data_IF_717766113291
#
_entry.id   IF_717766113291
#
_cell.length_a   1.000
_cell.length_b   1.000
_cell.length_c   1.000
_cell.angle_alpha   90.00
_cell.angle_beta   90.00
_cell.angle_gamma   90.00
#
_symmetry.space_group_name_H-M   'P 1'
#
loop_
_entity.id
_entity.type
_entity.pdbx_description
1 polymer ?
#
# COMPACT_ATOMS: atom_id res chain seq x y z
N UNK A 1 30.46 -22.02 -6.63
CA UNK A 1 29.08 -21.53 -7.87
C UNK A 1 29.00 -20.14 -6.79
N UNK A 2 28.69 -19.34 -8.05
CA UNK A 2 28.94 -17.88 -7.48
C UNK A 2 27.55 -17.60 -7.06
N UNK A 3 27.25 -17.13 -6.00
CA UNK A 3 25.78 -17.08 -5.51
C UNK A 3 25.59 -15.12 -5.91
N UNK A 4 24.57 -15.71 -7.14
CA UNK A 4 24.34 -14.11 -8.28
C UNK A 4 23.50 -13.67 -6.96
N UNK A 5 23.90 -11.97 -6.44
CA UNK A 5 23.28 -11.81 -5.05
C UNK A 5 21.84 -11.58 -6.03
N UNK A 6 20.22 -11.78 -5.18
CA UNK A 6 19.37 -11.17 -5.66
C UNK A 6 19.13 -9.89 -5.54
N UNK A 7 18.68 -8.86 -6.51
CA UNK A 7 18.69 -7.72 -6.77
C UNK A 7 17.82 -7.51 -5.74
N UNK A 8 18.42 -6.18 -5.27
CA UNK A 8 18.16 -5.20 -3.84
C UNK A 8 17.05 -3.67 -4.25
N UNK A 9 16.32 -3.63 -3.86
CA UNK A 9 15.00 -2.62 -4.44
C UNK A 9 15.46 -2.09 -2.75
N UNK A 10 15.27 -0.64 -3.36
CA UNK A 10 14.94 0.29 -1.88
C UNK A 10 13.21 0.69 -2.73
N UNK A 11 12.83 0.98 -1.16
CA UNK A 11 11.30 1.42 -1.71
C UNK A 11 10.75 2.49 -0.60
N UNK A 12 10.21 3.59 -1.05
CA UNK A 12 10.11 4.79 -0.50
C UNK A 12 8.64 5.29 -0.79
N UNK A 13 7.87 6.01 -0.04
CA UNK A 13 6.94 6.70 0.30
C UNK A 13 6.03 7.51 0.97
N UNK A 14 4.69 7.25 1.32
CA UNK A 14 4.24 7.63 2.65
C UNK A 14 3.80 6.00 2.98
N UNK A 15 3.49 6.25 4.18
CA UNK A 15 3.08 5.06 5.30
C UNK A 15 1.17 5.43 5.11
N UNK A 16 0.58 4.40 5.80
CA UNK A 16 -0.80 4.41 6.38
C UNK A 16 -1.17 5.72 7.12
N UNK A 17 -0.43 6.40 8.01
CA UNK A 17 -0.53 7.30 8.56
C UNK A 17 0.34 8.74 7.83
N UNK A 18 0.41 8.77 6.69
CA UNK A 18 0.70 10.14 5.89
C UNK A 18 2.52 10.14 6.04
N UNK A 19 2.88 9.22 7.34
CA UNK A 19 5.01 9.13 7.44
C UNK A 19 5.70 9.41 6.49
N UNK A 20 6.69 9.84 5.56
CA UNK A 20 7.32 9.32 4.89
C UNK A 20 8.51 8.26 5.30
N UNK A 21 8.62 7.19 4.71
CA UNK A 21 9.83 5.94 4.84
C UNK A 21 10.81 5.87 3.61
N UNK A 22 11.63 5.23 3.77
CA UNK A 22 12.86 4.97 3.12
C UNK A 22 13.40 3.53 3.52
N UNK A 23 12.93 2.33 3.22
CA UNK A 23 13.56 1.02 3.35
C UNK A 23 13.69 0.02 2.35
N UNK A 24 14.81 -0.52 2.38
CA UNK A 24 14.69 -1.74 1.79
C UNK A 24 13.96 -3.12 1.34
N UNK A 25 13.89 -3.30 0.34
CA UNK A 25 13.15 -4.64 0.25
C UNK A 25 13.95 -5.59 0.76
N UNK A 26 13.46 -7.13 0.91
CA UNK A 26 14.62 -8.26 1.31
C UNK A 26 13.45 -9.07 0.16
N UNK A 27 14.72 -10.12 -1.10
CA UNK A 27 13.99 -11.55 -0.79
C UNK A 27 14.36 -12.29 -0.77
N UNK A 28 13.41 -13.54 -0.45
CA UNK A 28 13.87 -14.46 -0.08
C UNK A 28 13.91 -15.74 -1.30
N UNK A 29 14.02 -16.40 -1.65
CA UNK A 29 13.98 -17.49 -2.76
C UNK A 29 13.64 -18.59 -2.26
N UNK A 30 12.27 -19.43 -2.49
CA UNK A 30 11.83 -20.74 -2.26
C UNK A 30 11.61 -21.32 -3.78
N UNK A 31 12.76 -22.45 -3.95
CA UNK A 31 12.82 -23.30 -5.27
C UNK A 31 12.72 -22.39 -6.10
N UNK A 32 11.86 -22.27 -7.25
CA UNK A 32 11.62 -21.19 -8.49
C UNK A 32 10.84 -19.73 -7.76
N UNK A 33 10.54 -20.07 -7.04
CA UNK A 33 9.60 -18.64 -6.58
C UNK A 33 10.57 -17.51 -5.77
N UNK A 34 9.74 -16.61 -5.34
CA UNK A 34 10.50 -15.63 -4.89
C UNK A 34 9.36 -14.69 -3.83
N UNK A 35 9.51 -14.28 -2.92
CA UNK A 35 8.76 -13.74 -2.08
C UNK A 35 9.36 -12.38 -2.21
N UNK A 36 8.79 -11.06 -1.90
CA UNK A 36 9.36 -9.90 -1.60
C UNK A 36 9.00 -9.23 -0.19
N UNK A 37 9.60 -8.55 0.84
CA UNK A 37 9.62 -8.83 2.39
C UNK A 37 9.92 -7.35 2.66
N UNK A 38 8.82 -6.64 3.29
CA UNK A 38 9.30 -5.08 3.59
C UNK A 38 9.05 -5.12 5.13
N UNK A 39 10.60 -5.07 5.80
CA UNK A 39 10.87 -4.66 7.22
C UNK A 39 10.10 -2.96 7.79
N UNK A 40 9.42 -2.65 8.63
CA UNK A 40 9.49 -1.08 8.72
C UNK A 40 9.20 -1.33 10.20
N UNK A 41 9.72 -0.38 10.93
CA UNK A 41 8.94 -0.26 12.68
C UNK A 41 9.41 -1.66 13.10
N UNK A 42 7.81 -2.21 13.75
CA UNK A 42 7.19 -3.46 14.50
C UNK A 42 7.10 -4.28 12.87
N UNK A 43 6.66 -3.68 11.64
CA UNK A 43 5.65 -4.50 11.15
C UNK A 43 6.36 -5.28 10.01
N UNK A 44 6.29 -5.88 9.66
CA UNK A 44 7.04 -7.18 8.38
C UNK A 44 5.87 -7.92 7.35
N UNK A 45 5.51 -6.96 6.15
CA UNK A 45 4.75 -7.20 5.45
C UNK A 45 5.71 -8.50 4.46
N UNK A 46 5.00 -9.38 3.79
CA UNK A 46 5.77 -10.09 2.94
C UNK A 46 4.57 -10.53 1.83
N UNK A 47 4.85 -11.14 0.69
CA UNK A 47 3.94 -11.41 -0.44
C UNK A 47 3.91 -12.99 -0.22
N UNK A 48 2.71 -13.41 -0.94
CA UNK A 48 2.89 -14.89 -1.01
C UNK A 48 4.27 -15.09 -2.30
N UNK A 49 4.29 -16.34 -2.95
CA UNK A 49 5.34 -16.59 -3.66
C UNK A 49 5.33 -16.63 -5.18
N UNK A 50 5.81 -15.52 -5.92
CA UNK A 50 5.95 -15.30 -6.97
C UNK A 50 6.80 -15.87 -8.21
N UNK A 51 6.60 -15.95 -9.62
CA UNK A 51 7.68 -16.23 -10.60
C UNK A 51 8.63 -15.17 -10.78
N UNK A 52 9.79 -15.11 -10.18
CA UNK A 52 10.57 -13.37 -10.02
C UNK A 52 10.20 -12.64 -9.34
N UNK A 53 11.18 -12.04 -8.87
CA UNK A 53 11.59 -10.49 -7.75
C UNK A 53 10.71 -9.40 -8.15
N UNK A 54 10.76 -9.12 -9.81
CA UNK A 54 9.44 -8.71 -10.52
C UNK A 54 8.22 -8.59 -9.95
N UNK A 55 7.91 -9.44 -9.93
CA UNK A 55 6.43 -10.20 -9.83
C UNK A 55 5.88 -9.86 -8.39
N UNK A 56 7.35 -10.53 -7.73
CA UNK A 56 7.40 -10.34 -6.22
C UNK A 56 7.25 -9.14 -5.36
N UNK A 57 7.75 -7.83 -6.55
CA UNK A 57 7.65 -6.95 -5.83
C UNK A 57 6.41 -5.94 -6.44
N UNK A 58 5.88 -6.25 -7.51
CA UNK A 58 4.76 -5.42 -8.10
C UNK A 58 3.62 -5.61 -6.74
N UNK A 59 3.83 -7.07 -6.36
CA UNK A 59 2.97 -7.76 -5.63
C UNK A 59 2.76 -7.33 -3.89
N UNK A 60 4.01 -7.16 -4.11
CA UNK A 60 4.02 -5.98 -2.53
C UNK A 60 3.90 -4.66 -2.57
N UNK A 61 4.03 -3.77 -3.61
CA UNK A 61 3.49 -2.96 -3.78
C UNK A 61 2.01 -2.64 -3.72
N UNK A 62 1.58 -3.74 -4.52
CA UNK A 62 -0.21 -3.97 -4.44
C UNK A 62 -1.04 -3.72 -2.74
N UNK A 63 -0.05 -4.61 -2.15
CA UNK A 63 -0.61 -5.08 -0.66
C UNK A 63 -0.37 -3.79 0.28
N UNK A 64 0.63 -2.93 0.04
CA UNK A 64 0.98 -1.71 0.84
C UNK A 64 0.11 -0.56 -0.12
N UNK A 65 -0.38 -1.14 -1.08
CA UNK A 65 -1.98 -0.12 -1.43
C UNK A 65 -3.22 -0.49 -0.98
N UNK A 66 -3.42 -1.55 -0.74
CA UNK A 66 -4.23 -2.09 -0.01
C UNK A 66 -3.77 -1.48 1.46
N UNK A 67 -3.13 -1.42 2.24
CA UNK A 67 -3.15 -1.09 3.47
C UNK A 67 -2.88 0.34 3.61
N UNK A 68 -3.20 1.18 2.83
CA UNK A 68 -3.19 2.28 2.66
C UNK A 68 -2.21 3.31 2.42
N UNK A 69 -0.48 2.60 2.05
CA UNK A 69 0.54 3.50 1.76
C UNK A 69 0.24 4.22 0.44
N UNK A 70 0.76 5.49 0.22
CA UNK A 70 0.47 6.28 -0.68
C UNK A 70 2.19 6.39 -1.79
N UNK A 71 1.94 7.18 -2.89
CA UNK A 71 3.12 8.13 -3.53
C UNK A 71 4.50 6.51 -3.51
N UNK A 72 4.16 5.54 -3.64
CA UNK A 72 5.26 4.53 -3.62
C UNK A 72 5.74 4.52 -4.82
N UNK A 73 7.52 4.39 -4.54
CA UNK A 73 8.48 4.58 -5.80
C UNK A 73 9.81 3.36 -5.18
N UNK A 74 10.13 2.80 -6.11
CA UNK A 74 10.77 1.62 -6.14
C UNK A 74 12.52 2.43 -6.65
N UNK A 75 14.04 1.80 -6.49
CA UNK A 75 14.74 1.82 -6.84
C UNK A 75 15.69 0.56 -6.53
N UNK A 76 16.56 0.39 -8.18
CA UNK A 76 17.27 -0.57 -8.01
C UNK A 76 18.93 -0.51 -7.11
N UNK A 77 19.02 -0.59 -6.02
CA UNK A 77 20.09 -0.89 -5.58
C UNK A 77 21.27 -1.18 -5.36
N UNK A 78 21.21 -2.54 -6.21
CA UNK A 78 22.12 -3.53 -5.84
C UNK A 78 21.21 -4.50 -7.07
N UNK A 79 22.14 -4.94 -8.57
CA UNK A 79 21.94 -5.48 -9.20
C UNK A 79 23.00 -7.01 -9.87
N UNK A 80 22.37 -8.26 -8.84
CA UNK A 80 23.74 -9.39 -8.91
C UNK A 80 24.86 -9.24 -8.38
N UNK A 81 24.54 -8.62 -6.89
CA UNK A 81 25.81 -8.39 -5.98
C UNK A 81 26.34 -7.14 -6.81
N UNK A 82 26.42 -5.95 -7.69
CA UNK A 82 26.95 -5.06 -7.57
C UNK A 82 26.07 -3.82 -7.53
N UNK A 83 26.84 -2.83 -6.63
CA UNK A 83 26.08 -1.98 -6.27
C UNK A 83 26.14 -0.77 -7.48
N UNK A 84 24.88 -0.85 -7.58
CA UNK A 84 24.47 0.72 -9.04
C UNK A 84 24.32 1.78 -7.98
N UNK A 85 24.42 2.12 -6.70
CA UNK A 85 24.37 3.49 -6.61
C UNK A 85 23.18 4.29 -6.66
N UNK A 86 23.10 5.37 -6.83
CA UNK A 86 21.75 6.06 -7.29
C UNK A 86 21.87 6.21 -8.21
N UNK A 87 22.27 5.03 -9.44
CA UNK A 87 22.29 5.75 -10.33
C UNK A 87 21.35 5.28 -11.85
N UNK A 88 20.37 4.36 -10.88
CA UNK A 88 19.04 3.51 -11.55
C UNK A 88 17.72 4.79 -10.88
N UNK A 89 17.06 4.63 -12.18
CA UNK A 89 15.63 5.54 -12.02
C UNK A 89 14.88 5.09 -11.21
N UNK A 90 14.48 6.14 -10.44
CA UNK A 90 13.38 5.44 -9.60
C UNK A 90 12.01 5.31 -10.15
N UNK A 91 11.48 4.04 -9.86
CA UNK A 91 10.30 3.53 -10.79
C UNK A 91 9.36 4.12 -9.85
N UNK A 92 7.97 4.92 -10.65
CA UNK A 92 7.02 5.79 -9.45
C UNK A 92 5.89 4.58 -9.59
N UNK A 93 4.90 4.06 -8.43
CA UNK A 93 3.66 3.18 -8.58
C UNK A 93 2.32 4.47 -8.13
N UNK A 94 1.68 4.51 -9.26
CA UNK A 94 0.61 5.30 -8.96
C UNK A 94 -0.38 4.75 -7.86
N UNK A 95 -1.10 6.00 -7.31
CA UNK A 95 -1.94 5.54 -6.17
C UNK A 95 -3.32 4.94 -6.61
N UNK A 96 -3.59 4.02 -5.83
CA UNK A 96 -4.88 3.24 -6.22
C UNK A 96 -5.88 4.34 -6.03
N UNK A 97 -6.88 4.62 -7.09
CA UNK A 97 -8.19 5.32 -7.40
C UNK A 97 -8.94 5.57 -6.05
N UNK A 98 -9.06 6.54 -5.38
CA UNK A 98 -10.13 6.59 -4.26
C UNK A 98 -11.70 5.88 -4.44
N UNK A 99 -11.88 4.95 -3.61
CA UNK A 99 -12.97 4.15 -3.15
C UNK A 99 -14.46 5.02 -3.03
N UNK A 100 -15.58 5.17 -4.39
CA UNK A 100 -16.33 5.83 -4.66
C UNK A 100 -16.91 5.93 -3.36
N UNK A 101 -17.46 7.22 -3.04
CA UNK A 101 -18.14 7.77 -1.89
C UNK A 101 -19.63 6.55 -1.61
N UNK A 102 -19.67 6.62 -0.57
CA UNK A 102 -20.70 6.25 -0.53
C UNK A 102 -21.98 7.32 -0.09
N UNK A 103 -22.77 7.19 -1.26
CA UNK A 103 -23.72 8.21 -1.78
C UNK A 103 -25.02 8.31 -0.03
N UNK A 104 -24.36 9.37 0.49
CA UNK A 104 -25.46 9.73 1.52
C UNK A 104 -26.81 9.96 0.92
N UNK A 105 -27.47 8.81 0.88
CA UNK A 105 -29.09 8.77 0.92
C UNK A 105 -29.51 8.62 1.59
N UNK A 106 -29.77 8.79 3.35
CA UNK A 106 -30.16 8.62 4.44
C UNK A 106 -30.85 10.45 5.16
N UNK A 107 -29.89 11.06 4.79
CA UNK A 107 -30.06 13.07 4.75
C UNK A 107 -31.80 13.49 4.16
N UNK A 108 -32.59 12.43 3.72
CA UNK A 108 -34.14 13.23 3.15
C UNK A 108 -35.37 12.37 4.15
N UNK A 109 -35.19 11.66 5.08
CA UNK A 109 -35.95 11.41 5.70
C UNK A 109 -36.31 12.17 7.01
N UNK A 110 -35.48 13.01 7.37
CA UNK A 110 -36.15 13.81 8.99
C UNK A 110 -36.80 14.93 9.28
N UNK A 111 -37.71 14.92 8.10
CA UNK A 111 -38.45 16.34 8.17
C UNK A 111 -39.74 15.75 8.61
N UNK A 112 -40.46 14.57 8.87
CA UNK A 112 -42.16 14.30 8.98
C UNK A 112 -42.66 14.14 10.17
N UNK A 113 -41.73 14.87 11.47
CA UNK A 113 -42.52 14.07 12.50
C UNK A 113 -42.54 15.33 13.62
N UNK A 114 -43.56 16.41 13.11
CA UNK A 114 -43.64 17.14 13.64
C UNK A 114 -45.22 16.97 14.64
N UNK A 115 -45.58 16.77 16.08
CA UNK A 115 -46.59 16.48 16.46
C UNK A 115 -47.60 17.75 16.68
N UNK A 116 -48.66 18.58 16.56
CA UNK A 116 -49.21 19.60 16.52
C UNK A 116 -50.55 19.18 17.89
N UNK A 117 -49.66 19.72 18.85
CA UNK A 117 -50.52 19.75 19.69
C UNK A 117 -51.56 20.69 19.88
N UNK A 118 -52.68 20.38 20.05
CA UNK A 118 -53.38 21.33 20.18
C UNK A 118 -54.81 21.02 21.23
N UNK A 119 -54.43 21.51 22.98
CA UNK A 119 -54.69 21.54 23.60
C UNK A 119 -56.31 21.59 24.18
N UNK A 120 -57.24 21.30 24.59
CA UNK A 120 -58.36 21.18 25.05
C UNK A 120 -59.01 22.79 25.27
N UNK A 121 -59.97 23.33 25.26
CA UNK A 121 -60.71 24.01 26.12
C UNK A 121 -62.41 23.74 26.20
N UNK A 122 -62.67 23.35 27.30
CA UNK A 122 -64.04 23.57 27.26
C UNK A 122 -64.79 24.98 27.75
N UNK A 123 -65.65 25.33 26.99
CA UNK A 123 -67.06 25.68 28.24
C UNK A 123 -68.01 26.04 26.79
#
# INVERSE_FOLDING_TARGET
MGTGGLDKHQLAGLDHRERGFSRPVEFEQAGENFFAILRYETIRISTEPHPGQDAALVALIQILHQQGYRQLRTQVSFRNGIYLGSQELWVEYPDPAPPPKPERLLSKIAGWFRPHNKSTNLS
#
